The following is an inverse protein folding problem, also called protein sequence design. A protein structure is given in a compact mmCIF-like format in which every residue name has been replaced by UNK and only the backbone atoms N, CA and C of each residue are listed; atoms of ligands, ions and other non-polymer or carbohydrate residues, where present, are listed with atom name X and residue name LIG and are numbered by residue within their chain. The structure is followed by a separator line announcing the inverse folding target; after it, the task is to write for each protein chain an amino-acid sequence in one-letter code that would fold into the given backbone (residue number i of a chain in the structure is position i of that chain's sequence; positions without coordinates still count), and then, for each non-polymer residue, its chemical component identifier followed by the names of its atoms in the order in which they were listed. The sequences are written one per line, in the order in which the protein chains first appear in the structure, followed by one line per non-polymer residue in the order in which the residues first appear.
data_IF_190421696422
#
_entry.id   IF_190421696422
#
_cell.length_a   1.000
_cell.length_b   1.000
_cell.length_c   1.000
_cell.angle_alpha   90.00
_cell.angle_beta   90.00
_cell.angle_gamma   90.00
#
_symmetry.space_group_name_H-M   'P 1'
#
loop_
_entity.id
_entity.type
_entity.pdbx_description
1 polymer ?
#
# COMPACT_ATOMS: atom_id res chain seq x y z
N UNK A 1 16.58 3.14 21.62
CA UNK A 1 16.94 1.75 21.74
C UNK A 1 15.50 1.66 20.43
N UNK A 2 15.78 1.27 18.85
CA UNK A 2 14.38 1.17 18.32
C UNK A 2 14.23 -0.05 18.50
N UNK A 3 12.78 -0.31 18.64
CA UNK A 3 12.25 -1.46 18.84
C UNK A 3 11.89 -2.05 17.50
N UNK A 4 12.57 -3.17 16.92
CA UNK A 4 12.39 -3.77 15.91
C UNK A 4 10.73 -4.61 16.23
N UNK A 5 9.95 -3.96 15.94
CA UNK A 5 8.66 -5.49 16.52
C UNK A 5 9.06 -6.77 15.67
N UNK A 6 8.53 -7.91 16.70
CA UNK A 6 9.21 -9.42 15.75
C UNK A 6 8.60 -9.05 14.29
N UNK A 7 9.89 -9.75 13.93
CA UNK A 7 9.35 -9.24 12.25
C UNK A 7 8.12 -10.42 11.61
N UNK A 8 7.62 -9.61 11.11
CA UNK A 8 5.88 -10.00 10.28
C UNK A 8 6.85 -11.01 9.10
N UNK A 9 6.20 -12.15 9.50
CA UNK A 9 6.56 -13.17 8.71
C UNK A 9 5.90 -12.76 7.13
N UNK A 10 5.18 -11.41 6.82
CA UNK A 10 4.56 -11.27 5.84
C UNK A 10 4.55 -9.92 5.53
N UNK A 11 4.62 -8.99 4.48
CA UNK A 11 4.39 -7.72 4.47
C UNK A 11 3.66 -7.35 3.24
N UNK A 12 3.29 -6.14 2.91
CA UNK A 12 2.13 -5.97 1.65
C UNK A 12 2.91 -4.63 1.06
N UNK A 13 3.39 -5.16 -0.42
CA UNK A 13 3.79 -3.78 -0.92
C UNK A 13 2.90 -2.99 -1.76
N UNK A 14 2.49 -1.75 -1.67
CA UNK A 14 2.03 -0.73 -2.80
C UNK A 14 2.44 -1.06 -4.15
N UNK A 15 3.21 -2.01 -4.86
CA UNK A 15 3.68 -1.28 -6.16
C UNK A 15 2.66 -1.29 -7.29
N UNK A 16 2.02 -2.60 -6.99
CA UNK A 16 0.51 -2.79 -7.85
C UNK A 16 -0.52 -1.58 -6.79
N UNK A 17 -1.27 -1.61 -6.00
CA UNK A 17 -1.95 -0.85 -5.68
C UNK A 17 -1.94 0.84 -5.53
N UNK A 18 -0.81 1.90 -6.09
CA UNK A 18 -0.52 2.45 -6.31
C UNK A 18 -0.19 2.60 -7.46
N UNK A 19 -0.63 2.44 -8.44
CA UNK A 19 -0.41 2.52 -10.10
C UNK A 19 -1.72 1.96 -11.10
N UNK A 20 -2.11 3.13 -11.55
CA UNK A 20 -3.04 2.57 -12.70
C UNK A 20 -2.55 1.52 -14.03
N UNK A 21 -1.35 2.06 -13.81
CA UNK A 21 -0.55 1.17 -15.30
C UNK A 21 0.60 0.49 -14.75
N UNK A 22 0.61 -0.38 -13.06
CA UNK A 22 2.04 -1.04 -13.06
C UNK A 22 1.00 -2.58 -12.93
N UNK A 23 0.02 -2.56 -13.98
CA UNK A 23 -0.26 -4.01 -14.41
C UNK A 23 0.81 -4.27 -15.01
N UNK A 24 1.36 -5.53 -14.45
CA UNK A 24 1.93 -6.51 -15.23
C UNK A 24 1.19 -6.56 -16.11
N UNK A 25 2.08 -6.73 -17.51
CA UNK A 25 1.06 -6.73 -19.35
C UNK A 25 -0.16 -7.62 -18.90
N UNK A 26 -0.65 -7.12 -19.09
CA UNK A 26 -2.31 -8.61 -19.32
C UNK A 26 -3.11 -8.67 -17.84
N UNK A 27 -3.24 -6.97 -16.89
CA UNK A 27 -3.86 -7.39 -15.87
C UNK A 27 -5.42 -6.01 -15.97
N UNK A 28 -5.35 -5.57 -17.08
CA UNK A 28 -6.21 -4.44 -16.57
C UNK A 28 -7.53 -4.86 -17.37
N UNK A 29 -7.85 -5.75 -17.34
CA UNK A 29 -8.96 -6.43 -17.49
C UNK A 29 -9.57 -6.72 -15.77
N UNK A 30 -8.59 -7.10 -14.91
CA UNK A 30 -9.16 -7.22 -13.51
C UNK A 30 -9.23 -5.89 -12.65
N UNK A 31 -9.12 -4.95 -13.77
CA UNK A 31 -9.80 -3.35 -13.33
C UNK A 31 -11.07 -3.08 -13.78
N UNK A 32 -11.26 -4.30 -14.69
CA UNK A 32 -12.52 -3.66 -15.61
C UNK A 32 -13.05 -2.22 -15.61
N UNK A 33 -12.01 -1.27 -16.20
CA UNK A 33 -12.06 -0.21 -16.44
C UNK A 33 -12.19 0.82 -15.33
N UNK A 34 -11.93 0.51 -14.24
CA UNK A 34 -11.68 1.25 -13.16
C UNK A 34 -10.38 1.77 -12.57
N UNK A 35 -9.99 2.44 -13.80
CA UNK A 35 -8.32 3.15 -13.90
C UNK A 35 -8.55 4.46 -12.88
N UNK A 36 -9.63 4.94 -12.73
CA UNK A 36 -9.48 6.37 -12.02
C UNK A 36 -8.70 6.44 -10.93
N UNK A 37 -8.28 7.70 -10.53
CA UNK A 37 -7.78 7.76 -9.48
C UNK A 37 -8.53 7.72 -7.67
N UNK A 38 -10.24 7.58 -8.05
CA UNK A 38 -10.69 7.68 -7.05
C UNK A 38 -10.44 5.85 -6.59
N UNK A 39 -11.24 5.08 -7.82
CA UNK A 39 -11.37 3.61 -7.87
C UNK A 39 -10.14 2.84 -7.33
N UNK A 40 -9.10 3.38 -7.56
CA UNK A 40 -7.95 2.78 -7.56
C UNK A 40 -7.44 2.65 -6.22
N UNK A 41 -7.55 4.20 -5.39
CA UNK A 41 -7.91 4.07 -3.90
C UNK A 41 -8.83 3.21 -3.10
N UNK A 42 -10.34 3.37 -3.71
CA UNK A 42 -10.93 2.53 -3.37
C UNK A 42 -10.66 0.50 -3.27
N UNK A 43 -10.42 0.37 -4.17
CA UNK A 43 -9.42 -0.94 -4.50
C UNK A 43 -8.25 -1.06 -3.41
N UNK A 44 -7.22 -0.22 -3.40
CA UNK A 44 -6.27 -0.36 -2.07
C UNK A 44 -6.44 -0.56 -0.98
N UNK A 45 -7.55 0.40 -0.54
CA UNK A 45 -8.04 0.62 1.14
C UNK A 45 -8.66 -0.80 1.12
N UNK A 46 -9.35 -1.54 -0.19
CA UNK A 46 -10.35 -2.81 0.70
C UNK A 46 -8.79 -4.27 0.61
N UNK A 47 -7.96 -4.16 -0.04
CA UNK A 47 -6.83 -4.56 -0.17
C UNK A 47 -6.16 -5.04 1.20
N UNK A 48 -5.88 -3.60 1.74
CA UNK A 48 -4.92 -2.69 2.90
C UNK A 48 -5.84 -3.28 4.06
N UNK A 49 -7.36 -3.17 3.80
CA UNK A 49 -8.07 -4.06 5.33
C UNK A 49 -8.24 -5.29 5.07
N UNK A 50 -8.18 -6.38 3.95
CA UNK A 50 -8.07 -7.56 4.09
C UNK A 50 -6.38 -7.99 4.96
N UNK A 51 -5.26 -7.12 4.38
CA UNK A 51 -4.41 -7.63 4.98
C UNK A 51 -4.02 -7.38 6.20
N UNK A 52 -4.62 -6.09 7.06
CA UNK A 52 -4.61 -5.82 8.51
C UNK A 52 -5.62 -6.60 9.09
N UNK A 53 -6.85 -7.27 8.92
CA UNK A 53 -7.59 -8.26 9.16
C UNK A 53 -6.50 -9.58 9.20
N UNK A 54 -6.12 -10.11 8.56
CA UNK A 54 -5.41 -11.29 7.90
C UNK A 54 -3.62 -11.06 8.98
N UNK A 55 -3.85 -9.73 9.98
CA UNK A 55 -2.74 -9.56 10.64
C UNK A 55 -1.47 -9.14 10.40
N UNK A 56 -1.54 -8.61 8.71
CA UNK A 56 -0.29 -8.13 8.08
C UNK A 56 -0.38 -6.56 8.78
N UNK A 57 0.95 -6.37 9.58
CA UNK A 57 1.80 -4.79 10.17
C UNK A 57 3.09 -4.00 9.29
N UNK A 58 3.58 -4.70 8.28
CA UNK A 58 4.51 -4.91 7.80
C UNK A 58 3.77 -3.73 5.96
N UNK A 59 3.99 -2.65 6.10
CA UNK A 59 3.90 -1.94 4.25
C UNK A 59 5.31 -1.66 4.01
N UNK A 60 5.67 -1.94 2.66
CA UNK A 60 6.44 -1.25 1.97
C UNK A 60 5.55 -0.39 0.93
N UNK A 61 6.26 0.62 0.88
CA UNK A 61 5.96 1.86 -0.42
C UNK A 61 7.11 2.10 -0.73
N UNK A 62 7.04 3.14 -1.89
CA UNK A 62 8.07 3.85 -2.69
C UNK A 62 7.67 5.18 -3.29
N UNK A 63 8.25 6.17 -3.31
CA UNK A 63 7.68 7.28 -4.26
C UNK A 63 7.76 6.71 -6.00
N UNK A 64 8.20 6.03 -6.64
CA UNK A 64 8.06 5.62 -7.55
C UNK A 64 7.31 3.90 -7.87
N UNK A 65 6.54 3.83 -6.56
CA UNK A 65 4.59 2.97 -7.30
C UNK A 65 3.64 4.14 -7.52
N UNK A 66 3.34 4.84 -7.94
CA UNK A 66 2.41 6.10 -8.05
C UNK A 66 2.31 6.53 -6.99
N UNK A 67 0.93 6.65 -6.74
CA UNK A 67 0.18 7.42 -5.25
C UNK A 67 -0.06 6.15 -4.28
N UNK A 68 0.85 5.25 -4.07
CA UNK A 68 1.21 4.13 -3.30
C UNK A 68 1.48 5.00 -1.59
N UNK A 69 2.32 5.53 -1.52
CA UNK A 69 2.52 6.40 -0.63
C UNK A 69 1.28 7.04 0.17
N UNK A 70 0.66 7.80 -1.00
CA UNK A 70 -0.46 8.89 -0.48
C UNK A 70 -1.59 8.04 0.02
N UNK A 71 -1.86 6.73 -1.24
CA UNK A 71 -3.11 5.86 -0.06
C UNK A 71 -3.08 5.22 0.75
N UNK A 72 -1.63 4.78 1.33
CA UNK A 72 -1.52 3.96 2.31
C UNK A 72 -1.55 5.18 3.26
N UNK A 73 -0.97 6.42 3.30
CA UNK A 73 -1.45 7.80 4.37
C UNK A 73 -2.78 7.89 4.76
N UNK A 74 -3.43 7.94 3.56
CA UNK A 74 -4.87 8.32 3.70
C UNK A 74 -5.68 7.17 4.54
N UNK A 75 -5.02 6.01 4.19
CA UNK A 75 -5.53 4.85 4.90
C UNK A 75 -5.42 4.47 6.57
N UNK A 76 -4.19 5.06 6.86
CA UNK A 76 -3.44 4.60 8.09
C UNK A 76 -4.56 5.77 8.80
N UNK A 77 -4.36 7.28 8.24
CA UNK A 77 -5.42 7.95 8.79
C UNK A 77 -6.29 8.15 8.93
N UNK A 78 -7.74 7.28 7.70
CA UNK A 78 -9.26 6.83 8.17
C UNK A 78 -9.10 6.41 8.66
N UNK A 79 -8.55 4.96 9.30
CA UNK A 79 -8.79 3.76 10.56
C UNK A 79 -7.54 4.18 11.63
N UNK A 80 -7.56 5.38 11.80
CA UNK A 80 -6.99 5.72 13.04
C UNK A 80 -5.81 4.56 13.69
N UNK A 81 -4.80 4.29 12.47
CA UNK A 81 -4.05 3.45 13.57
C UNK A 81 -3.31 3.70 14.04
N UNK A 82 -2.81 3.02 15.46
CA UNK A 82 -1.94 3.55 16.17
C UNK A 82 -0.48 3.05 15.55
N UNK A 83 0.22 4.02 15.79
CA UNK A 83 1.83 4.45 14.50
C UNK A 83 2.60 3.39 15.43
N UNK A 84 2.35 3.13 16.64
CA UNK A 84 2.73 1.83 17.09
C UNK A 84 2.91 0.30 16.70
N UNK A 85 1.25 -0.03 16.55
CA UNK A 85 1.23 -1.25 15.71
C UNK A 85 1.02 -1.37 14.24
N UNK A 86 2.04 -0.56 13.89
CA UNK A 86 2.22 -0.40 12.02
C UNK A 86 3.98 -0.22 11.83
N UNK A 87 4.20 -0.62 10.80
CA UNK A 87 5.62 -0.22 10.13
C UNK A 87 5.69 -0.22 8.80
N UNK A 88 5.96 0.97 8.44
CA UNK A 88 6.05 1.12 7.61
C UNK A 88 7.72 1.83 6.61
N UNK A 89 7.91 0.91 5.55
CA UNK A 89 8.92 1.00 4.72
C UNK A 89 8.68 2.02 3.67
N UNK A 90 9.60 2.81 3.55
CA UNK A 90 9.65 3.95 2.08
C UNK A 90 11.05 3.91 1.45
N UNK A 91 11.19 4.26 0.40
CA UNK A 91 12.13 4.43 -0.32
C UNK A 91 12.60 5.73 -0.61
N UNK A 92 13.60 6.31 -1.24
CA UNK A 92 14.10 7.30 -1.80
C UNK A 92 15.06 7.05 -2.96
N UNK A 93 16.05 8.14 -3.74
CA UNK A 93 16.82 7.92 -4.47
C UNK A 93 16.97 8.27 -6.13
N UNK A 94 15.34 8.13 -6.51
CA UNK A 94 15.20 8.47 -7.66
C UNK A 94 14.92 10.11 -7.77
N UNK A 95 15.35 10.46 -8.88
CA UNK A 95 14.69 11.86 -9.72
C UNK A 95 13.26 11.29 -10.39
N UNK A 96 11.94 12.04 -10.37
CA UNK A 96 10.91 11.46 -10.53
C UNK A 96 10.43 12.90 -11.93
#
# INVERSE_FOLDING_TARGET
MIHVPSSHRIGLGMAALGRPGYINLGHAAALHGQTDAAAMAAHARAVLDAAWQGGVRYFDAARSYGRGEEFLGEWLHARQIDPAAVAVGSKWGYTY
#
